data_IF_112283172081
#
_entry.id   IF_112283172081
#
_cell.length_a   1.000
_cell.length_b   1.000
_cell.length_c   1.000
_cell.angle_alpha   90.00
_cell.angle_beta   90.00
_cell.angle_gamma   90.00
#
_symmetry.space_group_name_H-M   'P 1'
#
loop_
_entity.id
_entity.type
_entity.pdbx_description
1 polymer ?
#
# COMPACT_ATOMS: atom_id res chain seq x y z
N UNK A 1 17.12 -0.70 -17.45
CA UNK A 1 16.29 -0.06 -17.48
C UNK A 1 16.14 1.23 -17.49
N UNK A 2 15.87 2.36 -18.37
CA UNK A 2 15.77 3.90 -18.83
C UNK A 2 15.35 4.22 -17.25
N UNK A 3 16.12 5.05 -16.20
CA UNK A 3 15.73 5.43 -14.78
C UNK A 3 14.34 5.47 -14.96
N UNK A 4 13.43 6.46 -16.03
CA UNK A 4 12.63 6.80 -15.70
C UNK A 4 11.39 5.60 -15.36
N UNK A 5 11.45 4.43 -15.31
CA UNK A 5 10.61 3.38 -15.59
C UNK A 5 10.89 2.94 -14.26
N UNK A 6 12.39 2.86 -13.94
CA UNK A 6 12.43 2.49 -12.53
C UNK A 6 12.13 3.70 -11.20
N UNK A 7 12.03 4.57 -11.20
CA UNK A 7 11.26 5.76 -10.65
C UNK A 7 9.90 5.82 -10.70
N UNK A 8 9.24 5.31 -11.52
CA UNK A 8 7.68 5.18 -11.40
C UNK A 8 7.59 3.71 -11.00
N UNK A 9 8.25 2.86 -11.12
CA UNK A 9 7.52 1.59 -10.34
C UNK A 9 7.83 1.80 -9.21
N UNK A 10 9.34 2.55 -8.35
CA UNK A 10 9.27 2.75 -7.12
C UNK A 10 7.98 3.61 -6.83
N UNK A 11 7.69 4.70 -7.70
CA UNK A 11 6.59 5.39 -6.37
C UNK A 11 4.80 4.73 -7.05
N UNK A 12 4.71 3.50 -7.69
CA UNK A 12 3.79 2.60 -7.52
C UNK A 12 3.64 1.69 -6.25
N UNK A 13 5.08 0.97 -6.07
CA UNK A 13 5.21 0.23 -4.77
C UNK A 13 4.88 0.98 -3.58
N UNK A 14 5.44 2.48 -3.62
CA UNK A 14 4.61 3.13 -2.45
C UNK A 14 3.21 3.71 -2.18
N UNK A 15 3.08 3.87 -3.14
CA UNK A 15 1.72 3.91 -3.43
C UNK A 15 0.92 2.66 -2.82
N UNK A 16 0.98 1.68 -3.62
CA UNK A 16 0.52 0.25 -3.05
C UNK A 16 0.33 0.19 -1.51
N UNK A 17 1.86 -0.28 -0.73
CA UNK A 17 2.28 0.05 0.28
C UNK A 17 1.65 1.22 1.39
N UNK A 18 1.40 2.25 1.04
CA UNK A 18 0.62 3.23 1.61
C UNK A 18 -0.87 2.54 1.60
N UNK A 19 -1.58 2.42 0.14
CA UNK A 19 -3.18 1.40 0.85
C UNK A 19 -3.36 0.66 1.23
N UNK A 20 -2.07 -0.68 0.94
CA UNK A 20 -2.30 -2.08 1.92
C UNK A 20 -2.11 -1.27 3.58
N UNK A 21 -1.24 -1.21 4.09
CA UNK A 21 -0.96 -0.29 4.97
C UNK A 21 -2.43 0.83 5.45
N UNK A 22 -2.68 1.32 5.10
CA UNK A 22 -4.18 2.12 5.32
C UNK A 22 -5.45 1.22 5.79
N UNK A 23 -5.37 0.32 4.72
CA UNK A 23 -6.35 -0.40 4.93
C UNK A 23 -6.01 -1.80 6.06
N UNK A 24 -4.95 -2.42 6.34
CA UNK A 24 -5.04 -2.89 7.95
C UNK A 24 -5.32 -2.03 8.98
N UNK A 25 -4.98 -0.70 9.07
CA UNK A 25 -4.95 0.15 10.12
C UNK A 25 -6.27 0.61 10.56
N UNK A 26 -6.77 0.80 9.57
CA UNK A 26 -8.39 0.81 9.21
C UNK A 26 -9.03 -0.10 9.55
N UNK A 27 -8.66 -1.05 8.79
CA UNK A 27 -9.52 -2.87 9.53
C UNK A 27 -9.42 -2.87 10.88
N UNK A 28 -8.11 -3.01 11.37
CA UNK A 28 -7.99 -3.22 12.74
C UNK A 28 -8.48 -1.90 13.70
N UNK A 29 -8.36 -1.02 13.45
CA UNK A 29 -9.08 -0.01 14.55
C UNK A 29 -10.18 -0.39 14.51
N UNK A 30 -11.40 -0.41 13.24
CA UNK A 30 -12.63 -0.36 13.15
C UNK A 30 -13.18 -1.57 14.24
N UNK A 31 -11.87 -3.17 14.00
CA UNK A 31 -12.89 -4.30 14.47
C UNK A 31 -12.15 -3.83 16.01
N UNK A 32 -11.47 -3.21 16.52
CA UNK A 32 -11.56 -3.00 18.30
C UNK A 32 -12.01 -2.05 18.52
N UNK A 33 -13.13 -1.06 17.68
CA UNK A 33 -13.67 0.03 18.17
C UNK A 33 -15.16 -0.78 17.91
N UNK A 34 -15.41 -1.35 17.08
CA UNK A 34 -16.53 -2.53 17.43
C UNK A 34 -17.13 -3.34 18.62
N UNK A 35 -15.98 -3.95 19.49
CA UNK A 35 -15.76 -4.63 20.07
C UNK A 35 -15.58 -3.65 21.24
N UNK A 36 -15.46 -2.51 21.10
CA UNK A 36 -15.94 -1.30 22.52
C UNK A 36 -16.95 -0.92 22.35
N UNK A 37 -18.10 -1.42 21.34
CA UNK A 37 -19.40 -0.37 20.98
C UNK A 37 -19.19 0.86 20.47
N UNK A 38 -18.21 1.36 20.64
CA UNK A 38 -17.65 2.78 19.74
C UNK A 38 -18.10 2.61 18.04
N UNK A 39 -18.98 1.80 17.32
CA UNK A 39 -18.76 1.80 16.26
C UNK A 39 -20.07 2.94 15.80
N UNK A 40 -19.11 4.02 15.76
CA UNK A 40 -19.92 5.37 15.05
C UNK A 40 -19.32 5.93 14.01
N UNK A 41 -20.10 6.38 12.78
CA UNK A 41 -19.65 6.99 11.85
C UNK A 41 -18.65 7.91 11.69
N UNK A 42 -18.73 8.68 12.92
CA UNK A 42 -18.15 10.37 12.99
C UNK A 42 -16.26 8.92 13.28
N UNK A 43 -16.14 8.19 14.20
CA UNK A 43 -15.17 7.42 14.74
C UNK A 43 -14.55 6.93 13.64
N UNK A 44 -15.33 6.14 12.86
CA UNK A 44 -15.06 5.36 11.42
C UNK A 44 -14.34 6.10 10.35
N UNK A 45 -15.30 7.57 10.34
CA UNK A 45 -14.32 8.34 9.04
C UNK A 45 -12.89 8.86 9.81
N UNK A 46 -12.79 8.89 11.25
CA UNK A 46 -11.86 9.57 11.95
C UNK A 46 -10.81 8.39 11.72
N UNK A 47 -11.09 7.63 11.72
CA UNK A 47 -10.34 6.42 11.70
C UNK A 47 -9.68 6.14 10.22
N UNK A 48 -10.04 6.42 9.38
CA UNK A 48 -10.03 6.53 7.84
C UNK A 48 -8.81 7.50 7.82
N UNK A 49 -9.08 8.54 8.09
CA UNK A 49 -8.29 10.11 7.81
C UNK A 49 -7.08 9.70 8.37
N UNK A 50 -6.92 9.33 9.31
CA UNK A 50 -5.49 9.03 10.47
C UNK A 50 -4.69 8.37 9.96
N UNK A 51 -5.60 6.79 9.50
CA UNK A 51 -5.02 5.79 8.48
C UNK A 51 -4.00 5.82 7.39
N UNK A 52 -5.22 7.04 6.52
CA UNK A 52 -4.16 7.25 5.65
C UNK A 52 -2.92 8.29 5.50
N UNK A 53 -3.31 9.65 6.54
CA UNK A 53 -2.19 10.30 6.84
C UNK A 53 -0.82 8.97 7.54
N UNK A 54 -1.09 8.23 8.38
CA UNK A 54 0.07 7.01 8.41
C UNK A 54 0.28 6.29 7.97
N UNK A 55 -0.39 6.07 7.07
CA UNK A 55 0.05 5.41 5.71
C UNK A 55 1.13 6.17 4.49
N UNK A 56 0.75 7.37 4.57
CA UNK A 56 1.57 8.06 3.55
C UNK A 56 3.03 8.40 4.49
N UNK A 57 3.06 8.92 5.19
CA UNK A 57 4.00 8.62 6.46
C UNK A 57 4.99 7.62 6.35
N UNK A 58 4.41 6.63 6.33
CA UNK A 58 4.92 5.13 6.50
C UNK A 58 5.67 5.15 5.14
N UNK A 59 5.13 5.20 4.13
CA UNK A 59 5.31 4.29 2.76
C UNK A 59 6.45 5.64 2.42
N UNK A 60 6.76 6.47 2.60
CA UNK A 60 7.15 7.80 2.31
C UNK A 60 8.81 7.60 3.09
N UNK A 61 9.17 6.88 4.07
CA UNK A 61 9.83 6.55 4.82
C UNK A 61 10.33 4.62 4.33
N UNK A 62 9.51 4.13 3.38
CA UNK A 62 10.07 2.88 3.04
C UNK A 62 11.35 2.48 2.71
N UNK A 63 12.06 1.98 2.51
CA UNK A 63 13.66 2.08 1.88
C UNK A 63 13.69 1.13 1.31
N UNK A 64 12.60 1.12 0.26
CA UNK A 64 12.63 0.41 -1.53
C UNK A 64 13.95 -0.20 -1.97
N UNK A 65 13.85 -1.58 -2.11
CA UNK A 65 15.31 -2.38 -3.19
C UNK A 65 14.83 -1.97 -4.24
N UNK A 66 15.51 -1.46 -5.04
CA UNK A 66 15.21 -1.27 -6.48
C UNK A 66 15.68 -2.47 -7.38
N UNK A 67 16.34 -3.27 -6.79
CA UNK A 67 17.05 -4.40 -7.61
C UNK A 67 16.14 -5.50 -7.39
N UNK A 68 15.71 -6.01 -6.37
CA UNK A 68 14.27 -6.75 -6.31
C UNK A 68 13.05 -6.04 -6.49
N UNK A 69 13.12 -5.11 -6.36
CA UNK A 69 11.51 -4.70 -7.63
C UNK A 69 11.70 -4.45 -8.88
N UNK A 70 13.02 -4.54 -9.78
CA UNK A 70 13.56 -4.77 -11.34
C UNK A 70 12.89 -6.32 -11.73
N UNK A 71 13.69 -7.34 -10.34
CA UNK A 71 13.20 -8.69 -10.76
C UNK A 71 12.37 -9.14 -10.23
N UNK A 72 11.42 -8.72 -9.55
CA UNK A 72 9.99 -8.85 -9.41
C UNK A 72 8.75 -8.81 -10.64
N UNK A 73 9.00 -7.06 -11.03
CA UNK A 73 8.40 -6.67 -12.22
C UNK A 73 8.93 -7.36 -13.58
N UNK A 74 10.04 -8.06 -13.82
CA UNK A 74 10.48 -8.29 -15.33
C UNK A 74 10.03 -9.80 -14.78
N UNK A 75 9.83 -10.77 -13.48
CA UNK A 75 9.05 -11.67 -13.77
C UNK A 75 7.13 -11.69 -13.54
N UNK A 76 6.92 -10.42 -13.20
CA UNK A 76 5.55 -10.33 -13.37
C UNK A 76 5.17 -9.99 -14.85
N UNK A 77 5.71 -9.57 -15.44
CA UNK A 77 5.66 -9.67 -16.89
C UNK A 77 5.76 -10.74 -17.66
N UNK A 78 7.10 -11.86 -16.84
CA UNK A 78 7.18 -12.86 -18.15
C UNK A 78 5.84 -13.62 -18.06
N UNK A 79 4.85 -13.86 -16.43
CA UNK A 79 4.06 -14.94 -16.19
C UNK A 79 3.16 -13.93 -16.85
N UNK A 80 2.42 -12.33 -17.20
CA UNK A 80 1.67 -11.75 -17.73
C UNK A 80 1.59 -12.11 -19.00
N UNK A 81 2.74 -12.35 -19.78
CA UNK A 81 2.62 -12.57 -21.39
C UNK A 81 2.53 -14.02 -21.56
N UNK A 82 2.62 -14.85 -20.73
CA UNK A 82 2.38 -16.94 -21.05
C UNK A 82 0.95 -16.72 -20.51
N UNK A 83 0.06 -16.08 -19.47
CA UNK A 83 -1.48 -15.99 -19.31
C UNK A 83 -2.32 -15.53 -20.48
N UNK A 84 -1.43 -15.23 -21.71
CA UNK A 84 -2.27 -14.09 -22.72
C UNK A 84 -2.21 -15.19 -23.93
N UNK A 85 -1.96 -16.21 -24.00
CA UNK A 85 -1.27 -17.44 -24.89
C UNK A 85 -2.39 -18.74 -24.59
#
# INVERSE_FOLDING_TARGET
>A
MKKTKLKSLVKTARKNAAKDIQVSIATELKAAAGKLGQDVEKLSKTIEKEAKKVAKRLADKIKIDKTALVLANDEAKAVAAVESV
#
